data_IF_553623864483
#
_entry.id   IF_553623864483
#
_cell.length_a   1.000
_cell.length_b   1.000
_cell.length_c   1.000
_cell.angle_alpha   90.00
_cell.angle_beta   90.00
_cell.angle_gamma   90.00
#
_symmetry.space_group_name_H-M   'P 1'
#
loop_
_entity.id
_entity.type
_entity.pdbx_description
1 polymer ?
#
# COMPACT_ATOMS: atom_id res chain seq x y z
N UNK A 1 -11.65 -23.09 13.24
CA UNK A 1 -11.14 -22.86 11.80
C UNK A 1 -10.41 -21.10 11.73
N UNK A 2 -9.78 -20.74 11.07
CA UNK A 2 -9.69 -19.23 11.04
C UNK A 2 -10.92 -18.50 10.44
N UNK A 3 -11.01 -17.66 10.83
CA UNK A 3 -11.64 -16.41 10.26
C UNK A 3 -10.95 -15.70 9.04
N UNK A 4 -11.68 -15.72 7.75
CA UNK A 4 -10.57 -15.13 6.85
C UNK A 4 -10.99 -13.80 6.33
N UNK A 5 -9.59 -12.93 6.44
CA UNK A 5 -9.77 -11.64 6.44
C UNK A 5 -10.29 -11.09 4.52
N UNK A 6 -11.34 -11.06 3.89
CA UNK A 6 -11.48 -11.08 2.92
C UNK A 6 -11.22 -9.74 1.87
N UNK A 7 -10.01 -9.49 1.67
CA UNK A 7 -10.15 -8.36 1.15
C UNK A 7 -10.22 -8.02 -0.47
N UNK A 8 -11.09 -8.59 -1.09
CA UNK A 8 -11.38 -8.27 -2.09
C UNK A 8 -13.01 -8.13 -1.95
N UNK A 9 -13.60 -8.47 -0.91
CA UNK A 9 -15.15 -8.07 -0.53
C UNK A 9 -14.80 -6.41 0.12
N UNK A 10 -13.69 -6.48 0.89
CA UNK A 10 -13.13 -4.87 1.71
C UNK A 10 -13.32 -4.23 0.48
N UNK A 11 -12.39 -4.69 -0.02
CA UNK A 11 -12.34 -3.01 -1.46
C UNK A 11 -13.12 -2.97 -2.14
N UNK A 12 -13.68 -3.88 -2.57
CA UNK A 12 -15.13 -3.46 -3.13
C UNK A 12 -16.11 -2.58 -2.68
N UNK A 13 -16.20 -3.08 -1.04
CA UNK A 13 -16.94 -1.79 -0.32
C UNK A 13 -16.50 -0.40 -0.32
N UNK A 14 -14.84 -0.59 0.41
CA UNK A 14 -14.89 0.96 0.56
C UNK A 14 -14.52 1.47 -0.88
N UNK A 15 -14.24 0.87 -2.23
CA UNK A 15 -14.53 1.70 -3.65
C UNK A 15 -15.96 2.09 -3.97
N UNK A 16 -17.02 1.16 -3.59
CA UNK A 16 -18.08 1.78 -3.58
C UNK A 16 -18.66 2.93 -3.00
N UNK A 17 -17.92 3.35 -1.56
CA UNK A 17 -18.42 4.03 -0.30
C UNK A 17 -17.67 5.52 -0.93
N UNK A 18 -16.41 5.11 -1.75
CA UNK A 18 -15.16 6.19 -2.40
C UNK A 18 -16.20 7.01 -3.65
N UNK A 19 -16.98 6.05 -4.17
CA UNK A 19 -17.29 6.56 -5.35
C UNK A 19 -18.58 7.83 -5.25
N UNK A 20 -19.06 7.30 -4.09
CA UNK A 20 -20.30 7.95 -3.68
C UNK A 20 -19.78 9.42 -3.01
N UNK A 21 -19.00 9.49 -2.03
CA UNK A 21 -18.45 10.38 -1.40
C UNK A 21 -17.49 11.35 -2.72
N UNK A 22 -16.87 10.90 -3.48
CA UNK A 22 -16.49 11.25 -4.58
C UNK A 22 -17.72 12.37 -5.23
N UNK A 23 -18.94 11.91 -5.94
CA UNK A 23 -19.87 12.33 -6.26
C UNK A 23 -20.31 13.27 -5.90
N UNK A 24 -20.59 13.07 -4.33
CA UNK A 24 -21.45 14.63 -3.44
C UNK A 24 -20.29 15.59 -3.45
N UNK A 25 -18.81 15.37 -3.36
CA UNK A 25 -17.76 16.38 -3.29
C UNK A 25 -18.29 17.13 -4.73
N UNK A 26 -18.42 16.44 -5.31
CA UNK A 26 -18.41 17.36 -7.41
C UNK A 26 -19.36 17.94 -6.94
N UNK A 27 -20.69 17.34 -6.59
CA UNK A 27 -22.37 18.12 -6.32
C UNK A 27 -22.06 19.52 -5.50
N UNK A 28 -21.30 19.36 -4.00
CA UNK A 28 -21.64 20.51 -3.12
C UNK A 28 -20.32 21.12 -3.39
N UNK A 29 -18.94 21.14 -3.92
CA UNK A 29 -17.79 21.73 -4.15
C UNK A 29 -17.36 22.10 -5.61
N UNK A 30 -17.41 21.32 -6.28
CA UNK A 30 -16.96 21.42 -8.00
C UNK A 30 -16.16 20.74 -7.81
N UNK A 31 -15.61 20.43 -6.90
CA UNK A 31 -13.96 19.63 -6.73
C UNK A 31 -13.91 18.34 -7.23
N UNK A 32 -12.92 17.75 -8.11
CA UNK A 32 -13.25 16.67 -8.65
C UNK A 32 -11.24 16.09 -8.28
N UNK A 33 -10.94 14.97 -7.24
CA UNK A 33 -9.84 14.57 -7.49
C UNK A 33 -9.09 13.90 -8.40
N UNK A 34 -7.99 14.57 -9.17
CA UNK A 34 -7.69 14.32 -10.08
C UNK A 34 -5.96 13.63 -10.09
N UNK A 35 -6.00 12.51 -10.25
CA UNK A 35 -4.68 11.39 -10.36
C UNK A 35 -4.07 11.16 -11.59
N UNK A 36 -2.46 11.77 -11.53
CA UNK A 36 -1.78 11.17 -12.33
C UNK A 36 -0.77 10.80 -12.57
N UNK A 37 -0.28 9.34 -13.21
CA UNK A 37 0.11 8.03 -13.49
C UNK A 37 1.51 8.57 -14.86
N UNK A 38 2.96 8.42 -14.17
CA UNK A 38 3.79 8.80 -15.12
C UNK A 38 4.37 7.26 -15.72
N UNK A 39 4.15 6.74 -16.49
CA UNK A 39 4.84 5.26 -17.30
C UNK A 39 6.11 5.79 -18.04
N UNK A 40 7.35 5.29 -17.64
CA UNK A 40 8.20 5.61 -18.62
C UNK A 40 9.07 4.26 -18.98
N UNK A 41 8.69 4.04 -20.14
CA UNK A 41 9.27 2.88 -20.91
C UNK A 41 7.60 2.19 -21.13
N UNK A 42 7.99 0.83 -21.58
CA UNK A 42 6.76 -0.19 -22.06
C UNK A 42 6.68 -1.62 -21.31
N UNK A 43 7.27 -1.91 -20.32
CA UNK A 43 7.44 -3.13 -19.13
C UNK A 43 5.96 -3.19 -19.20
N UNK A 44 5.71 -5.12 -19.78
CA UNK A 44 4.16 -5.09 -19.48
C UNK A 44 4.09 -5.39 -18.58
N UNK A 45 4.58 -5.87 -17.24
CA UNK A 45 3.86 -5.82 -15.81
C UNK A 45 3.60 -4.26 -15.37
N UNK A 46 4.30 -3.67 -15.84
CA UNK A 46 4.25 -2.00 -14.92
C UNK A 46 2.27 -1.48 -15.95
N UNK A 47 2.47 -1.89 -17.49
CA UNK A 47 1.75 -1.33 -18.13
C UNK A 47 0.35 -2.20 -17.60
N UNK A 48 0.07 -3.44 -17.12
CA UNK A 48 -0.83 -3.55 -16.73
C UNK A 48 -1.36 -3.15 -15.22
N UNK A 49 -0.24 -2.17 -14.32
CA UNK A 49 -0.49 -2.03 -12.87
C UNK A 49 -1.08 -0.37 -12.95
N UNK A 50 -0.37 0.12 -14.15
CA UNK A 50 -0.95 1.47 -14.71
C UNK A 50 -2.27 1.43 -15.26
N UNK A 51 -2.97 0.71 -16.25
CA UNK A 51 -3.90 0.24 -16.54
C UNK A 51 -5.13 -0.04 -15.24
N UNK A 52 -4.89 -0.66 -14.57
CA UNK A 52 -6.12 -1.20 -13.58
C UNK A 52 -5.93 -0.07 -12.78
N UNK A 53 -4.49 0.78 -12.18
CA UNK A 53 -4.80 2.22 -11.23
C UNK A 53 -6.12 3.28 -12.31
N UNK A 54 -5.27 3.54 -13.77
CA UNK A 54 -6.73 4.02 -14.37
C UNK A 54 -8.00 3.99 -13.79
N UNK A 55 -8.16 2.66 -14.51
CA UNK A 55 -9.44 2.07 -14.07
C UNK A 55 -10.33 2.87 -12.99
N UNK A 56 -9.48 2.01 -11.87
CA UNK A 56 -10.28 2.58 -10.51
C UNK A 56 -10.16 3.50 -10.27
N UNK A 57 -9.42 4.40 -10.62
CA UNK A 57 -9.95 6.23 -10.85
C UNK A 57 -10.45 6.61 -11.68
N UNK A 58 -11.00 6.31 -12.63
CA UNK A 58 -12.31 6.72 -13.73
C UNK A 58 -13.26 6.00 -12.47
N UNK A 59 -13.62 4.81 -11.93
CA UNK A 59 -14.68 4.09 -11.28
C UNK A 59 -14.77 5.19 -10.23
N UNK A 60 -14.07 5.65 -9.55
CA UNK A 60 -14.04 6.23 -8.69
C UNK A 60 -14.20 7.75 -8.51
N UNK A 61 -15.13 7.84 -9.97
CA UNK A 61 -15.03 9.34 -10.46
C UNK A 61 -14.08 10.64 -10.54
N UNK A 62 -12.65 10.13 -10.47
CA UNK A 62 -11.46 10.33 -10.62
C UNK A 62 -11.35 11.51 -11.91
N UNK A 63 -10.85 12.59 -11.92
CA UNK A 63 -10.00 13.23 -13.52
C UNK A 63 -9.00 12.15 -13.18
N UNK A 64 -8.43 11.42 -14.74
CA UNK A 64 -7.16 10.34 -14.68
C UNK A 64 -6.24 10.62 -15.85
N UNK A 65 -5.14 10.48 -16.05
CA UNK A 65 -4.43 10.75 -16.82
C UNK A 65 -3.35 9.93 -16.50
N UNK A 66 -2.91 9.44 -17.58
CA UNK A 66 -1.63 8.24 -18.00
C UNK A 66 -1.19 8.53 -18.52
N UNK A 67 0.78 9.63 -18.48
CA UNK A 67 1.32 9.66 -19.02
C UNK A 67 2.87 8.91 -19.21
N UNK A 68 2.87 8.44 -20.71
CA UNK A 68 3.69 7.93 -21.45
C UNK A 68 4.80 8.10 -21.93
N UNK A 69 5.61 8.05 -21.54
CA UNK A 69 6.82 8.48 -21.92
C UNK A 69 7.62 7.54 -22.40
N UNK A 70 8.81 7.72 -23.79
CA UNK A 70 9.76 6.96 -23.68
C UNK A 70 10.60 6.41 -22.81
N UNK A 71 11.21 5.30 -23.10
CA UNK A 71 12.49 4.61 -22.03
C UNK A 71 13.79 5.63 -22.20
N UNK A 72 14.28 5.92 -23.20
CA UNK A 72 14.80 7.66 -23.29
C UNK A 72 14.75 8.32 -22.78
N UNK A 73 14.08 9.02 -21.88
CA UNK A 73 13.84 10.07 -21.68
C UNK A 73 15.04 10.40 -20.25
N UNK A 74 15.50 11.62 -20.77
CA UNK A 74 16.20 11.75 -19.66
C UNK A 74 15.97 12.20 -17.62
N UNK A 75 16.71 11.98 -17.60
CA UNK A 75 16.21 12.19 -15.64
C UNK A 75 15.56 13.85 -15.65
N UNK A 76 16.38 14.86 -16.42
CA UNK A 76 15.85 15.97 -16.19
C UNK A 76 14.34 16.53 -17.04
N UNK A 77 14.48 15.90 -18.24
CA UNK A 77 13.18 15.80 -18.58
C UNK A 77 12.27 14.49 -18.29
N UNK A 78 12.54 14.15 -17.46
CA UNK A 78 11.06 13.87 -16.27
C UNK A 78 11.20 14.30 -15.32
N UNK A 79 11.91 14.81 -14.83
CA UNK A 79 12.10 15.88 -13.21
C UNK A 79 11.16 16.91 -13.76
N UNK A 80 11.37 17.79 -15.03
CA UNK A 80 10.62 18.73 -15.64
C UNK A 80 9.14 18.25 -15.83
N UNK A 81 9.21 17.33 -15.95
CA UNK A 81 7.43 16.75 -16.09
C UNK A 81 6.64 16.53 -15.34
N UNK A 82 7.38 16.28 -14.01
CA UNK A 82 6.86 15.86 -12.30
C UNK A 82 6.53 17.75 -12.12
N UNK A 83 7.56 18.24 -12.54
CA UNK A 83 7.44 19.50 -11.85
C UNK A 83 5.77 20.41 -12.40
N UNK A 84 5.68 20.27 -13.58
CA UNK A 84 4.53 21.04 -14.24
C UNK A 84 3.43 19.93 -13.85
N UNK A 85 3.27 18.84 -13.05
CA UNK A 85 1.94 18.13 -12.60
C UNK A 85 2.49 19.15 -11.42
N UNK A 86 3.48 19.02 -10.49
CA UNK A 86 3.23 19.86 -8.87
C UNK A 86 2.48 21.12 -9.28
N UNK A 87 3.00 22.36 -10.20
CA UNK A 87 2.43 23.19 -10.59
C UNK A 87 0.87 23.11 -10.96
N UNK A 88 0.04 22.28 -11.09
CA UNK A 88 -0.77 22.32 -11.76
C UNK A 88 -2.06 21.79 -10.84
N UNK A 89 -2.91 22.87 -10.13
CA UNK A 89 -4.01 22.83 -9.67
C UNK A 89 -5.42 21.41 -9.68
N UNK A 90 -4.87 21.13 -11.00
CA UNK A 90 -6.50 20.01 -11.25
C UNK A 90 -5.45 18.39 -11.19
N UNK A 91 -4.23 18.41 -10.69
CA UNK A 91 -3.79 16.95 -10.10
C UNK A 91 -3.59 17.33 -8.52
N UNK A 92 -4.06 16.34 -8.01
CA UNK A 92 -4.15 16.17 -6.34
C UNK A 92 -2.78 14.88 -6.17
N UNK A 93 -3.01 14.17 -6.73
CA UNK A 93 -1.85 12.99 -6.87
C UNK A 93 -1.04 12.65 -7.90
N UNK A 94 0.34 12.57 -7.77
CA UNK A 94 1.29 12.23 -8.72
C UNK A 94 1.65 11.04 -8.11
N UNK A 95 2.11 10.06 -9.36
CA UNK A 95 2.50 8.61 -9.13
C UNK A 95 3.09 8.40 -10.33
N UNK A 96 4.94 8.18 -10.05
CA UNK A 96 5.57 7.54 -11.30
C UNK A 96 5.75 6.13 -10.98
N UNK A 97 5.18 5.19 -11.90
CA UNK A 97 5.02 4.01 -12.19
C UNK A 97 6.82 3.18 -12.23
N UNK A 98 7.07 2.60 -11.18
CA UNK A 98 8.38 1.68 -10.57
C UNK A 98 8.13 0.20 -11.31
N UNK A 99 9.40 -0.35 -12.33
CA UNK A 99 10.59 0.88 -11.59
C UNK A 99 10.64 1.26 -13.04
N UNK A 100 12.35 2.13 -12.76
CA UNK A 100 12.27 3.02 -13.69
C UNK A 100 13.81 2.62 -14.70
N UNK A 101 13.89 3.09 -15.60
CA UNK A 101 15.39 2.61 -16.27
C UNK A 101 16.30 2.57 -15.55
N UNK A 102 17.52 2.20 -16.02
CA UNK A 102 18.81 2.06 -15.35
C UNK A 102 19.37 3.95 -14.61
N UNK A 103 19.51 4.62 -15.87
CA UNK A 103 20.19 5.50 -16.09
C UNK A 103 19.18 6.93 -15.34
N UNK A 104 18.20 6.53 -14.90
CA UNK A 104 17.10 7.28 -14.08
C UNK A 104 17.54 7.50 -12.17
N UNK A 105 17.72 7.96 -11.61
CA UNK A 105 17.88 7.82 -10.08
C UNK A 105 16.54 8.21 -9.56
N UNK A 106 15.68 6.45 -9.00
CA UNK A 106 14.94 6.92 -8.57
C UNK A 106 14.73 7.80 -7.04
N UNK A 107 15.33 7.85 -6.63
CA UNK A 107 15.47 8.62 -5.26
C UNK A 107 15.47 10.32 -5.79
N UNK A 108 15.82 10.49 -6.72
CA UNK A 108 15.91 11.62 -7.05
C UNK A 108 14.11 12.12 -7.91
N UNK A 109 14.05 11.22 -8.03
CA UNK A 109 12.51 11.33 -8.86
C UNK A 109 11.49 11.17 -8.10
N UNK A 110 11.65 10.91 -7.13
CA UNK A 110 10.61 10.63 -6.26
C UNK A 110 10.59 11.83 -4.95
N UNK A 111 11.64 12.37 -5.01
CA UNK A 111 11.89 13.71 -4.11
C UNK A 111 11.16 14.85 -4.75
N UNK A 112 11.27 14.71 -6.20
CA UNK A 112 10.93 16.03 -6.93
C UNK A 112 9.00 15.99 -7.22
N UNK A 113 8.90 14.75 -6.36
CA UNK A 113 6.89 14.93 -6.27
C UNK A 113 6.80 15.80 -5.12
N UNK A 114 5.94 16.93 -5.09
CA UNK A 114 5.77 17.40 -4.25
C UNK A 114 4.81 15.99 -3.13
N UNK A 115 5.11 16.65 -1.70
CA UNK A 115 5.02 15.49 -1.00
C UNK A 115 3.45 15.97 -0.53
N UNK A 116 2.34 16.81 -0.88
CA UNK A 116 1.64 16.90 -0.77
C UNK A 116 0.63 16.37 -2.34
N UNK A 117 1.44 15.81 -3.08
CA UNK A 117 0.44 15.40 -3.74
C UNK A 117 1.22 13.73 -4.15
N UNK A 118 2.05 13.16 -2.99
CA UNK A 118 2.94 12.25 -3.16
C UNK A 118 2.22 11.17 -2.45
N UNK A 119 0.87 10.43 -3.16
CA UNK A 119 -0.45 9.82 -2.89
C UNK A 119 0.23 7.92 -2.64
N UNK A 120 1.70 7.92 -3.15
CA UNK A 120 1.83 6.73 -2.70
C UNK A 120 2.66 7.05 -1.45
N UNK A 121 3.10 8.02 -1.02
CA UNK A 121 3.42 7.72 0.82
C UNK A 121 5.56 7.54 1.20
N UNK A 122 5.90 7.82 -0.43
CA UNK A 122 6.92 7.03 -0.39
C UNK A 122 7.76 8.16 0.01
N UNK A 123 7.87 9.84 0.32
CA UNK A 123 8.71 10.94 0.16
C UNK A 123 9.12 10.83 1.48
N UNK A 124 10.27 11.09 1.41
CA UNK A 124 11.42 11.16 2.84
C UNK A 124 10.12 12.14 3.75
N UNK A 125 9.80 13.28 3.22
CA UNK A 125 8.88 14.03 4.23
C UNK A 125 7.87 13.15 4.90
N UNK A 126 6.81 12.32 4.06
CA UNK A 126 5.81 11.85 4.41
C UNK A 126 6.04 11.08 5.37
N UNK A 127 7.22 10.14 5.05
CA UNK A 127 7.72 9.23 5.93
C UNK A 127 7.70 9.63 7.47
N UNK A 128 8.44 10.76 7.17
CA UNK A 128 8.87 11.43 8.51
C UNK A 128 7.91 11.63 9.25
N UNK A 129 6.71 12.40 8.65
CA UNK A 129 5.31 12.75 9.40
C UNK A 129 4.70 11.54 9.78
N UNK A 130 4.61 10.57 9.05
CA UNK A 130 4.41 9.20 9.66
C UNK A 130 4.65 8.96 10.91
N UNK A 131 6.05 8.92 11.15
CA UNK A 131 6.82 8.47 12.37
C UNK A 131 7.02 9.39 13.38
N UNK A 132 6.81 10.44 13.12
CA UNK A 132 6.48 11.81 14.41
C UNK A 132 4.92 12.02 14.64
N UNK A 133 4.05 10.45 13.97
CA UNK A 133 2.74 10.75 15.35
C UNK A 133 1.43 11.94 13.99
N UNK A 134 2.51 12.60 12.97
CA UNK A 134 1.63 13.46 12.19
C UNK A 134 1.38 12.88 10.74
N UNK A 135 0.81 11.62 10.32
CA UNK A 135 0.83 11.53 8.92
C UNK A 135 -0.21 11.88 8.34
N UNK A 136 0.70 12.11 6.93
CA UNK A 136 -0.67 12.92 5.71
C UNK A 136 -1.00 12.05 4.68
N UNK A 137 0.05 11.19 4.10
CA UNK A 137 0.05 10.29 2.94
C UNK A 137 0.79 9.52 3.36
N UNK A 138 -0.32 8.04 3.55
CA UNK A 138 0.47 6.48 4.17
C UNK A 138 0.35 5.86 2.93
N UNK A 139 1.90 4.88 3.41
CA UNK A 139 2.12 3.93 1.47
C UNK A 139 0.46 3.17 1.91
N UNK A 140 0.18 2.63 0.75
CA UNK A 140 -1.47 2.33 0.37
C UNK A 140 -1.28 0.84 1.33
N UNK A 141 -0.25 -0.46 1.03
CA UNK A 141 -0.42 -1.60 1.60
C UNK A 141 -0.67 -1.51 3.34
N UNK A 142 0.54 -1.01 4.02
CA UNK A 142 -0.06 -0.75 5.17
C UNK A 142 -1.41 -0.18 5.64
N UNK A 143 -1.71 1.00 4.79
CA UNK A 143 -2.83 1.85 5.15
C UNK A 143 -3.89 0.59 4.99
N UNK A 144 -4.32 -0.43 4.09
CA UNK A 144 -4.89 -1.33 3.65
C UNK A 144 -5.23 -2.68 4.65
N UNK A 145 -3.54 -2.69 4.99
CA UNK A 145 -3.92 -3.68 6.51
C UNK A 145 -4.61 -2.97 7.67
N UNK A 146 -4.70 -1.92 7.60
CA UNK A 146 -5.26 -0.98 8.94
C UNK A 146 -7.05 -1.61 8.56
N UNK A 147 -7.36 -0.91 7.45
CA UNK A 147 -8.24 -0.88 7.58
C UNK A 147 -9.07 -2.37 7.50
N UNK A 148 -8.33 -3.79 7.53
CA UNK A 148 -8.37 -4.92 7.53
C UNK A 148 -8.67 -5.07 8.89
N UNK A 149 -7.85 -4.53 9.92
CA UNK A 149 -7.98 -4.51 11.16
C UNK A 149 -9.05 -4.08 11.74
N UNK A 150 -9.44 -2.82 11.32
CA UNK A 150 -10.33 -2.17 11.35
C UNK A 150 -11.60 -3.21 11.18
N UNK A 151 -11.76 -3.72 10.06
CA UNK A 151 -13.32 -4.16 9.47
C UNK A 151 -13.78 -5.48 10.37
N UNK A 152 -12.45 -5.91 10.60
CA UNK A 152 -12.97 -7.54 11.29
C UNK A 152 -12.73 -7.32 12.93
N UNK A 153 -12.47 -6.37 13.59
CA UNK A 153 -12.39 -5.96 14.68
C UNK A 153 -11.50 -6.61 15.30
N UNK A 154 -10.45 -6.36 14.77
CA UNK A 154 -9.27 -7.20 15.64
C UNK A 154 -8.88 -5.81 16.51
N UNK A 155 -8.61 -6.37 17.90
CA UNK A 155 -7.75 -5.18 18.39
C UNK A 155 -6.05 -5.36 18.52
N UNK A 156 -6.35 -4.19 18.35
CA UNK A 156 -4.67 -3.76 18.56
C UNK A 156 -3.65 -3.37 19.65
N UNK A 157 -4.34 -2.58 20.59
CA UNK A 157 -3.78 -2.17 21.98
C UNK A 157 -3.27 -3.20 22.58
N UNK A 158 -1.80 -3.20 22.83
CA UNK A 158 -1.33 -3.91 24.01
C UNK A 158 -0.92 -5.38 23.24
N UNK A 159 -0.94 -5.48 22.26
CA UNK A 159 -1.04 -6.78 21.74
C UNK A 159 0.46 -6.78 20.88
N UNK A 160 1.46 -8.21 20.95
CA UNK A 160 2.35 -8.12 20.52
C UNK A 160 2.61 -8.72 18.68
N UNK A 161 3.22 -7.51 18.03
CA UNK A 161 3.05 -7.67 16.95
C UNK A 161 4.23 -7.79 16.54
N UNK A 162 4.41 -8.63 15.57
CA UNK A 162 5.76 -8.98 14.93
C UNK A 162 5.90 -8.87 13.42
N UNK A 163 6.63 -8.02 12.59
CA UNK A 163 6.31 -7.81 11.09
C UNK A 163 7.54 -8.40 10.58
N UNK A 164 8.03 -8.59 9.69
CA UNK A 164 8.21 -9.80 8.91
C UNK A 164 8.68 -9.30 7.60
N UNK A 165 9.66 -8.15 7.38
CA UNK A 165 10.14 -7.06 6.53
C UNK A 165 10.80 -6.06 6.84
N UNK A 166 10.93 -5.33 6.04
CA UNK A 166 11.61 -3.98 6.88
C UNK A 166 11.86 -2.90 5.85
N UNK A 167 10.85 -3.24 4.72
CA UNK A 167 11.20 -2.23 2.95
C UNK A 167 10.33 -0.68 3.68
N UNK A 168 11.26 -0.15 2.75
CA UNK A 168 10.13 1.55 3.52
C UNK A 168 8.80 1.30 2.63
N UNK A 169 8.45 0.55 1.53
CA UNK A 169 7.19 0.07 1.28
C UNK A 169 5.98 -0.25 2.07
N UNK A 170 6.76 -1.26 2.91
CA UNK A 170 5.50 -1.99 3.63
C UNK A 170 5.94 -2.23 5.17
N UNK A 171 7.23 -2.65 5.34
CA UNK A 171 7.97 -2.89 6.93
C UNK A 171 7.97 -2.22 7.60
N UNK A 172 8.35 -1.54 7.42
CA UNK A 172 8.67 0.33 8.29
C UNK A 172 7.66 1.13 8.38
N UNK A 173 6.77 1.36 7.41
CA UNK A 173 5.05 1.78 7.84
C UNK A 173 4.10 1.10 8.57
N UNK A 174 4.34 0.01 8.66
CA UNK A 174 3.41 -1.21 9.16
C UNK A 174 3.83 -0.92 10.50
N UNK A 175 5.14 -0.99 10.72
CA UNK A 175 5.48 -1.84 12.39
C UNK A 175 5.04 0.48 12.31
N UNK A 176 5.25 1.33 12.38
CA UNK A 176 4.64 2.81 12.88
C UNK A 176 3.08 2.60 12.64
N UNK A 177 2.54 1.87 11.96
CA UNK A 177 1.20 2.47 12.19
C UNK A 177 0.53 1.05 13.39
N UNK A 178 1.05 0.11 13.37
CA UNK A 178 0.50 -0.95 14.48
C UNK A 178 1.15 0.29 16.08
N UNK A 179 2.51 0.51 16.13
CA UNK A 179 2.57 1.50 17.34
C UNK A 179 1.50 2.33 17.28
N UNK A 180 1.44 2.94 16.39
CA UNK A 180 0.35 4.51 16.80
C UNK A 180 -1.11 3.79 17.28
N UNK A 181 -1.30 2.69 17.06
CA UNK A 181 -2.52 1.81 17.34
C UNK A 181 -2.26 1.15 18.49
N UNK A 182 -1.03 1.51 19.26
CA UNK A 182 -0.98 1.00 21.24
C UNK A 182 -0.38 -0.16 20.65
N UNK A 183 0.01 -1.05 19.92
CA UNK A 183 0.89 -1.83 19.40
C UNK A 183 2.27 -2.49 20.03
N UNK A 184 2.64 -2.92 20.74
CA UNK A 184 4.34 -3.01 21.04
C UNK A 184 4.57 -4.14 19.39
N UNK A 185 5.77 -3.79 18.95
CA UNK A 185 5.86 -3.81 17.72
C UNK A 185 7.63 -4.39 17.82
N UNK A 186 7.40 -5.59 17.12
CA UNK A 186 9.11 -6.18 16.66
C UNK A 186 8.92 -6.32 15.33
N UNK A 187 9.77 -5.22 14.58
CA UNK A 187 10.40 -5.39 13.52
C UNK A 187 11.45 -6.30 12.96
N UNK A 188 11.36 -7.40 11.95
CA UNK A 188 12.09 -7.90 12.21
C UNK A 188 12.02 -8.53 10.55
N UNK A 189 13.56 -8.86 10.07
CA UNK A 189 14.56 -9.29 8.53
C UNK A 189 15.08 -10.31 8.27
N UNK A 190 15.72 -10.38 7.16
CA UNK A 190 16.75 -11.57 6.69
C UNK A 190 17.88 -11.74 7.70
N UNK A 191 17.99 -11.15 8.62
CA UNK A 191 19.11 -11.20 9.64
C UNK A 191 18.88 -11.50 10.93
N UNK A 192 17.42 -11.57 11.45
CA UNK A 192 16.99 -11.34 12.68
C UNK A 192 17.12 -13.09 13.19
N UNK A 193 18.08 -13.03 14.05
CA UNK A 193 18.20 -14.49 14.87
C UNK A 193 17.16 -15.24 14.91
N UNK A 194 16.79 -16.32 14.55
CA UNK A 194 15.41 -17.20 15.47
C UNK A 194 14.73 -16.89 15.10
N UNK A 195 14.51 -16.27 13.90
CA UNK A 195 13.50 -15.61 13.36
C UNK A 195 11.98 -16.21 13.90
N UNK A 196 11.61 -17.53 13.63
CA UNK A 196 10.44 -18.39 13.81
C UNK A 196 10.32 -18.14 14.97
N UNK A 197 10.94 -18.04 15.93
CA UNK A 197 11.40 -18.46 17.70
C UNK A 197 10.25 -16.71 17.98
N UNK A 198 10.96 -15.53 17.28
CA UNK A 198 10.34 -14.46 17.99
C UNK A 198 8.82 -14.34 16.67
N UNK A 199 8.70 -15.04 15.35
CA UNK A 199 7.55 -14.07 14.99
C UNK A 199 6.49 -15.38 15.71
N UNK A 200 6.93 -16.73 16.39
CA UNK A 200 6.07 -17.27 17.42
C UNK A 200 5.22 -16.66 18.53
N UNK A 201 5.78 -15.73 18.88
CA UNK A 201 5.37 -15.05 20.21
C UNK A 201 3.89 -13.49 19.64
N UNK A 202 3.89 -13.54 18.42
CA UNK A 202 3.23 -13.05 17.72
C UNK A 202 1.63 -12.90 18.15
N UNK A 203 0.95 -12.23 18.43
CA UNK A 203 -0.43 -12.11 18.40
C UNK A 203 -1.01 -11.40 17.39
N UNK A 204 0.24 -10.88 16.70
CA UNK A 204 -0.56 -9.95 15.11
C UNK A 204 0.66 -9.84 14.12
N UNK A 205 0.28 -11.16 13.03
CA UNK A 205 2.04 -11.69 12.41
C UNK A 205 1.90 -10.65 10.67
N UNK A 206 2.72 -9.78 10.68
CA UNK A 206 2.73 -9.56 9.44
C UNK A 206 3.97 -9.68 8.49
N UNK A 207 3.58 -10.19 7.35
CA UNK A 207 4.52 -10.77 6.51
C UNK A 207 4.89 -10.87 5.18
N UNK A 208 5.96 -9.88 4.74
CA UNK A 208 6.10 -9.10 3.74
C UNK A 208 7.55 -9.20 3.17
N UNK A 209 7.86 -10.20 2.72
CA UNK A 209 9.30 -10.54 2.46
C UNK A 209 9.75 -11.06 0.53
N UNK A 210 8.38 -11.12 0.49
CA UNK A 210 8.56 -11.95 -1.05
C UNK A 210 9.13 -13.32 -1.87
N UNK A 211 8.90 -14.19 -0.59
CA UNK A 211 9.80 -15.45 -0.53
C UNK A 211 8.50 -16.67 -0.25
N UNK A 212 8.04 -17.20 -1.61
CA UNK A 212 7.13 -17.91 -1.48
C UNK A 212 6.87 -19.27 -0.58
N UNK A 213 5.95 -19.37 0.54
CA UNK A 213 5.50 -19.85 1.23
C UNK A 213 6.55 -19.92 2.44
N UNK A 214 7.39 -19.11 2.80
CA UNK A 214 8.51 -19.15 4.01
C UNK A 214 7.78 -19.30 5.08
N UNK A 215 6.95 -18.87 5.65
CA UNK A 215 6.38 -19.18 7.38
C UNK A 215 5.70 -20.17 7.12
N UNK A 216 5.76 -20.75 8.01
CA UNK A 216 5.26 -22.08 8.41
C UNK A 216 4.71 -22.45 9.93
N UNK A 217 4.40 -23.34 9.70
CA UNK A 217 3.51 -23.54 11.41
C UNK A 217 4.16 -22.95 12.52
N UNK A 218 5.56 -23.04 12.57
CA UNK A 218 6.09 -23.19 13.39
C UNK A 218 6.96 -21.67 13.73
N UNK A 219 6.24 -20.58 13.07
CA UNK A 219 6.36 -19.40 12.58
C UNK A 219 4.89 -18.56 13.85
N UNK A 220 4.20 -19.68 13.96
CA UNK A 220 2.70 -18.91 14.50
C UNK A 220 2.06 -19.49 15.80
N UNK A 221 1.84 -18.81 16.59
CA UNK A 221 0.97 -19.54 17.68
C UNK A 221 -0.54 -19.81 17.82
N UNK A 222 -0.73 -20.47 18.14
CA UNK A 222 -2.51 -20.49 18.06
C UNK A 222 -3.04 -19.35 18.40
N UNK A 223 -3.93 -19.22 17.64
CA UNK A 223 -4.93 -17.78 17.66
C UNK A 223 -4.33 -16.22 17.38
N UNK A 224 -3.33 -16.29 16.62
CA UNK A 224 -2.59 -15.51 15.67
C UNK A 224 -3.56 -14.96 14.55
N UNK A 225 -3.35 -14.01 14.73
CA UNK A 225 -3.99 -12.93 13.75
C UNK A 225 -2.88 -12.94 12.20
N UNK A 226 -2.82 -13.46 10.92
CA UNK A 226 -1.77 -13.29 10.55
C UNK A 226 -2.08 -12.67 8.78
N UNK A 227 -1.99 -11.95 8.27
CA UNK A 227 -1.30 -10.69 7.37
C UNK A 227 -0.11 -11.21 6.55
N UNK A 228 -1.02 -11.86 5.14
CA UNK A 228 0.37 -12.25 4.24
C UNK A 228 0.27 -11.17 2.85
N UNK A 229 1.40 -10.40 3.44
CA UNK A 229 1.36 -8.97 2.11
C UNK A 229 1.90 -9.76 0.66
N UNK A 230 2.13 -11.05 0.78
CA UNK A 230 3.62 -11.95 -0.14
C UNK A 230 2.45 -11.88 -1.69
N UNK A 231 3.32 -12.00 -2.72
CA UNK A 231 2.47 -12.26 -4.03
C UNK A 231 3.80 -12.89 -5.37
N UNK A 232 3.50 -14.10 -5.02
CA UNK A 232 4.74 -14.89 -5.91
C UNK A 232 4.08 -16.17 -6.41
N UNK A 233 4.74 -17.12 -7.31
CA UNK A 233 4.77 -17.99 -8.00
C UNK A 233 5.49 -19.04 -7.33
N UNK A 234 4.69 -19.98 -7.03
CA UNK A 234 5.20 -21.60 -6.30
C UNK A 234 5.68 -22.06 -8.11
N UNK A 235 6.16 -23.04 -7.33
CA UNK A 235 6.79 -24.10 -8.38
C UNK A 235 6.06 -24.54 -9.37
N UNK A 236 4.55 -24.41 -9.33
CA UNK A 236 3.89 -24.67 -10.58
C UNK A 236 3.32 -23.67 -11.06
N UNK A 237 3.76 -22.41 -10.75
CA UNK A 237 3.42 -21.02 -11.14
C UNK A 237 2.26 -20.20 -10.94
N UNK A 238 1.47 -21.52 -9.43
CA UNK A 238 0.19 -20.67 -9.07
C UNK A 238 0.87 -19.88 -7.94
N UNK A 239 -0.42 -18.41 -7.88
CA UNK A 239 -0.15 -16.95 -6.96
C UNK A 239 -0.28 -17.80 -5.68
N UNK A 240 0.75 -17.42 -4.82
CA UNK A 240 0.73 -17.54 -3.44
C UNK A 240 1.40 -17.02 -2.31
N UNK A 241 1.21 -16.53 -1.55
CA UNK A 241 1.72 -15.25 -0.40
C UNK A 241 2.98 -15.97 0.08
N UNK A 242 3.72 -14.89 1.07
CA UNK A 242 4.92 -15.19 1.92
C UNK A 242 4.50 -16.40 3.00
N UNK A 243 3.24 -16.92 3.36
CA UNK A 243 2.72 -17.46 4.57
C UNK A 243 2.46 -19.31 3.84
N UNK A 244 2.66 -20.01 3.94
CA UNK A 244 2.18 -21.77 3.78
C UNK A 244 0.88 -21.54 4.44
N UNK A 245 -0.11 -21.47 3.85
CA UNK A 245 -1.71 -20.91 4.05
C UNK A 245 -2.36 -22.37 4.87
N UNK A 246 -2.01 -23.27 4.01
CA UNK A 246 -2.36 -24.52 4.37
C UNK A 246 -2.01 -25.48 5.85
N UNK A 247 -0.66 -25.07 6.53
CA UNK A 247 -0.04 -25.28 7.36
C UNK A 247 -0.61 -24.46 8.36
N UNK A 248 -0.77 -22.90 8.27
CA UNK A 248 -0.59 -21.70 9.40
C UNK A 248 -2.52 -21.68 9.42
N UNK A 249 -3.41 -22.05 8.33
CA UNK A 249 -4.66 -21.69 8.54
C UNK A 249 -5.02 -22.17 9.84
N UNK A 250 -5.10 -23.26 10.33
CA UNK A 250 -5.67 -24.15 11.11
C UNK A 250 -5.31 -23.89 12.68
N UNK A 251 -4.25 -22.71 12.69
CA UNK A 251 -3.27 -22.32 14.24
C UNK A 251 -3.80 -20.65 14.22
N UNK A 252 -4.34 -19.84 12.98
CA UNK A 252 -4.67 -18.67 13.25
C UNK A 252 -6.32 -18.24 13.53
N UNK A 253 -6.64 -17.29 14.43
CA UNK A 253 -7.58 -16.37 14.81
C UNK A 253 -8.36 -16.26 13.12
N UNK A 254 -7.51 -15.09 12.52
CA UNK A 254 -8.18 -14.68 11.40
C UNK A 254 -6.95 -14.40 10.54
N UNK A 255 -7.03 -14.76 9.06
CA UNK A 255 -6.24 -15.04 7.78
C UNK A 255 -5.93 -14.73 6.47
N UNK A 256 -5.10 -14.09 5.87
CA UNK A 256 -5.86 -13.09 4.87
C UNK A 256 -5.19 -14.33 3.37
N UNK A 257 -6.08 -14.56 2.66
CA UNK A 257 -5.41 -15.35 1.77
C UNK A 257 -5.03 -14.89 0.50
N UNK A 258 -4.11 -15.33 -0.40
CA UNK A 258 -3.55 -14.91 -1.40
C UNK A 258 -3.66 -16.02 -2.59
N UNK A 259 -4.43 -15.31 -3.66
CA UNK A 259 -5.13 -13.62 -4.24
C UNK A 259 -6.15 -13.76 -3.09
N UNK A 260 -6.56 -12.14 -3.03
CA UNK A 260 -7.74 -12.02 -2.55
C UNK A 260 -7.59 -11.29 -1.13
N UNK A 261 -6.44 -11.36 -0.71
CA UNK A 261 -6.34 -10.37 0.80
C UNK A 261 -5.72 -9.33 0.41
N UNK A 262 -4.47 -9.30 0.92
CA UNK A 262 -3.74 -7.65 1.11
C UNK A 262 -3.76 -6.41 -0.49
N UNK A 263 -3.64 -7.66 -1.64
CA UNK A 263 -3.10 -7.02 -2.59
C UNK A 263 -4.81 -6.23 -3.34
N UNK A 264 -5.79 -6.31 -3.37
CA UNK A 264 -6.79 -5.56 -3.68
C UNK A 264 -6.89 -4.11 -2.90
N UNK A 265 -6.54 -4.58 -1.87
CA UNK A 265 -6.66 -3.12 -0.71
C UNK A 265 -5.84 -2.17 -0.86
N UNK A 266 -4.30 -2.61 -2.04
CA UNK A 266 -3.42 -1.44 -2.27
C UNK A 266 -3.94 -0.14 -3.25
N UNK A 267 -4.56 -0.61 -4.13
CA UNK A 267 -5.21 0.27 -5.27
C UNK A 267 -6.39 0.78 -4.92
N UNK A 268 -6.98 0.48 -3.66
CA UNK A 268 -7.98 0.88 -3.44
C UNK A 268 -7.79 2.10 -2.29
N UNK A 269 -6.73 2.06 -1.31
CA UNK A 269 -6.39 2.69 -0.69
C UNK A 269 -5.79 4.44 -1.50
N UNK A 270 -4.82 3.83 -2.43
CA UNK A 270 -3.95 5.03 -3.18
C UNK A 270 -5.08 5.79 -3.88
N UNK A 271 -6.46 5.22 -4.74
CA UNK A 271 -7.76 6.45 -4.74
C UNK A 271 -7.86 6.59 -3.37
N UNK A 272 -8.46 6.58 -2.12
CA UNK A 272 -8.84 6.96 -0.66
C UNK A 272 -7.16 8.03 -1.00
N UNK A 273 -6.26 8.16 -0.76
CA UNK A 273 -5.45 9.15 -0.16
C UNK A 273 -5.50 9.87 -1.50
N UNK A 274 -5.50 9.71 -2.50
CA UNK A 274 -5.92 10.89 -3.69
C UNK A 274 -7.37 11.62 -3.30
N UNK A 275 -8.19 10.90 -3.19
CA UNK A 275 -9.65 11.77 -2.34
C UNK A 275 -8.82 12.55 -1.63
N UNK A 276 -8.45 12.27 -0.51
CA UNK A 276 -8.01 13.20 0.70
C UNK A 276 -7.01 14.43 0.75
N UNK A 277 -6.12 13.91 -0.36
CA UNK A 277 -4.80 14.94 -0.85
C UNK A 277 -5.85 16.17 -1.70
N UNK A 278 -7.11 16.09 -2.53
CA UNK A 278 -8.04 17.02 -2.85
C UNK A 278 -8.80 17.71 -2.14
N UNK A 279 -9.06 16.56 -0.75
CA UNK A 279 -10.12 17.93 0.23
C UNK A 279 -9.00 18.56 0.76
N UNK A 280 -7.77 18.42 1.09
CA UNK A 280 -6.68 19.25 1.55
C UNK A 280 -6.78 20.60 1.14
N UNK A 281 -7.04 20.48 0.16
CA UNK A 281 -6.98 21.58 -0.94
C UNK A 281 -8.19 23.17 -0.63
N UNK A 282 -9.58 22.26 -0.25
CA UNK A 282 -10.33 23.15 0.17
C UNK A 282 -10.08 23.58 1.49
N UNK A 283 -9.13 23.01 2.49
CA UNK A 283 -8.49 23.95 3.71
C UNK A 283 -7.72 24.72 3.98
N UNK A 284 -7.07 25.10 2.80
CA UNK A 284 -6.16 25.95 2.06
C UNK A 284 -6.41 28.00 1.94
N UNK A 285 -7.73 27.96 2.82
CA UNK A 285 -7.83 29.54 2.55
C UNK A 285 -7.27 30.54 4.08
#
# INVERSE_FOLDING_TARGET
MAQIIDGKALAAKLQGQLAEKTAKLKEETGLVPGLVVILVGDNPASQVYVRNKERSALAAGFRSEVVRVPETITQAELLDLIAKYNQDPAWHGILVQLPLPKHIDEEAVLLAIDPEKDVDGFHPLNMGRLWSGHPVMIPSTPAGIMEMFHEYXIDLEGKNAVVIGRSNIVGKPMAQLLLAKNATVTLTHSRTHHLAKVAAKADILVVAIGRAKFVTADFVKPGAVVIDVGMNRDENGKLCGDVDYDAVAPLASHITPVPGGVGPMTITMLMEQTYQAALRTLNKD
#
